data_IF_052238409636
#
_entry.id   IF_052238409636
#
_cell.length_a   1.000
_cell.length_b   1.000
_cell.length_c   1.000
_cell.angle_alpha   90.00
_cell.angle_beta   90.00
_cell.angle_gamma   90.00
#
_symmetry.space_group_name_H-M   'P 1'
#
loop_
_entity.id
_entity.type
_entity.pdbx_description
1 polymer ?
#
# COMPACT_ATOMS: atom_id res chain seq x y z
N UNK A 1 -23.88 16.09 51.29
CA UNK A 1 -23.54 15.07 51.64
C UNK A 1 -23.23 14.86 50.28
N UNK A 2 -22.67 13.84 49.85
CA UNK A 2 -22.39 13.17 48.56
C UNK A 2 -22.94 11.79 48.74
N UNK A 3 -23.49 11.41 47.69
CA UNK A 3 -24.18 10.03 47.53
C UNK A 3 -23.13 8.77 46.32
N UNK A 4 -23.39 7.82 46.73
CA UNK A 4 -23.10 6.90 45.50
C UNK A 4 -23.51 7.02 44.24
N UNK A 5 -23.75 7.09 43.24
CA UNK A 5 -24.00 6.73 42.03
C UNK A 5 -24.71 5.48 41.38
N UNK A 6 -24.54 4.62 42.27
CA UNK A 6 -24.18 3.19 41.60
C UNK A 6 -25.29 2.92 42.98
N UNK A 7 -24.81 2.89 44.17
CA UNK A 7 -25.94 2.34 45.33
C UNK A 7 -26.82 3.25 46.01
N UNK A 8 -26.16 4.32 46.34
CA UNK A 8 -27.41 5.53 46.57
C UNK A 8 -26.48 5.46 48.17
N UNK A 9 -25.78 4.81 48.92
CA UNK A 9 -25.35 4.91 49.82
C UNK A 9 -24.05 6.93 49.88
N UNK A 10 -24.76 7.42 51.35
CA UNK A 10 -23.77 8.12 51.64
C UNK A 10 -22.44 8.07 51.78
N UNK A 11 -21.86 8.97 51.13
CA UNK A 11 -19.85 8.97 51.65
C UNK A 11 -19.69 9.98 52.47
N UNK A 12 -18.91 9.77 53.00
CA UNK A 12 -18.48 10.95 54.26
C UNK A 12 -17.30 11.47 53.04
N UNK A 13 -17.21 13.06 53.27
CA UNK A 13 -16.52 13.53 52.44
C UNK A 13 -14.92 13.51 53.34
N UNK A 14 -14.28 12.76 53.25
CA UNK A 14 -12.87 12.65 53.01
C UNK A 14 -12.28 14.22 52.61
N UNK A 15 -11.13 14.51 53.11
CA UNK A 15 -10.04 15.00 52.38
C UNK A 15 -9.42 15.40 51.24
N UNK A 16 -10.09 14.97 50.19
CA UNK A 16 -9.85 15.02 48.63
C UNK A 16 -10.27 15.08 47.77
N UNK A 17 -10.26 14.67 46.39
CA UNK A 17 -10.78 14.54 45.42
C UNK A 17 -12.28 13.84 45.76
N UNK A 18 -13.52 14.53 45.43
CA UNK A 18 -14.86 13.71 45.60
C UNK A 18 -14.91 12.55 44.89
N UNK A 19 -14.93 11.61 45.77
CA UNK A 19 -15.13 10.18 45.08
C UNK A 19 -16.41 9.96 44.63
N UNK A 20 -16.83 9.04 42.99
CA UNK A 20 -18.09 9.13 42.69
C UNK A 20 -18.91 7.68 43.35
N UNK A 21 -18.45 6.84 43.74
CA UNK A 21 -18.57 5.31 44.30
C UNK A 21 -17.68 5.67 45.85
N UNK A 22 -18.51 4.87 46.21
CA UNK A 22 -18.39 4.32 47.93
C UNK A 22 -17.53 3.08 47.89
N UNK A 23 -17.28 2.07 47.16
CA UNK A 23 -16.41 0.95 47.19
C UNK A 23 -15.97 0.40 45.33
N UNK A 24 -15.08 -0.33 45.98
CA UNK A 24 -14.55 -1.06 44.88
C UNK A 24 -15.61 -1.91 43.84
N UNK A 25 -16.96 -2.42 44.65
CA UNK A 25 -17.33 -2.74 43.58
C UNK A 25 -18.54 -2.15 43.03
N UNK A 26 -18.50 -0.81 43.68
CA UNK A 26 -19.55 0.04 42.55
C UNK A 26 -18.91 0.65 41.59
N UNK A 27 -17.18 0.86 42.66
CA UNK A 27 -16.53 1.05 40.69
C UNK A 27 -16.54 0.28 40.09
N UNK A 28 -15.89 -0.89 40.10
CA UNK A 28 -16.40 -2.10 38.99
C UNK A 28 -17.74 -2.04 38.14
N UNK A 29 -19.12 -2.32 39.05
CA UNK A 29 -20.20 -2.02 38.71
C UNK A 29 -20.48 -0.86 37.40
N UNK A 30 -20.29 0.16 38.14
CA UNK A 30 -20.06 1.25 36.99
C UNK A 30 -19.33 1.45 35.60
N UNK A 31 -17.72 0.58 35.41
CA UNK A 31 -17.68 0.49 34.57
C UNK A 31 -17.90 -0.97 33.60
N UNK A 32 -18.79 -2.03 34.27
CA UNK A 32 -19.13 -2.80 33.33
C UNK A 32 -20.77 -1.88 32.48
N UNK A 33 -21.25 -1.02 33.43
CA UNK A 33 -22.44 -0.35 33.11
C UNK A 33 -21.98 0.42 31.66
N UNK A 34 -20.45 1.33 32.14
CA UNK A 34 -20.04 1.94 30.88
C UNK A 34 -20.01 0.85 29.37
N UNK A 35 -19.08 -0.10 29.69
CA UNK A 35 -18.72 -1.16 28.74
C UNK A 35 -20.18 -1.45 28.03
N UNK A 36 -21.29 -1.66 28.67
CA UNK A 36 -22.73 -2.10 28.07
C UNK A 36 -23.33 -0.90 27.47
N UNK A 37 -23.07 0.45 27.73
CA UNK A 37 -23.33 1.39 27.28
C UNK A 37 -22.69 1.34 25.84
N UNK A 38 -21.52 1.70 25.72
CA UNK A 38 -20.63 1.59 24.68
C UNK A 38 -20.67 0.64 23.58
N UNK A 39 -21.30 -0.73 24.07
CA UNK A 39 -21.21 -1.77 23.21
C UNK A 39 -22.85 -1.67 22.70
N UNK A 40 -24.00 -1.30 23.57
CA UNK A 40 -25.29 -0.94 22.78
C UNK A 40 -25.63 0.07 22.14
N UNK A 41 -24.23 1.11 21.86
CA UNK A 41 -24.06 2.64 20.89
C UNK A 41 -23.60 1.74 20.10
N UNK A 42 -22.52 1.26 20.17
CA UNK A 42 -21.97 0.34 18.44
C UNK A 42 -22.71 -0.44 17.56
N UNK A 43 -23.50 -1.42 18.39
CA UNK A 43 -24.96 -2.18 17.97
C UNK A 43 -25.77 -0.90 17.34
N UNK A 44 -26.23 -0.32 18.07
CA UNK A 44 -27.20 0.95 17.14
C UNK A 44 -26.69 1.84 16.16
N UNK A 45 -25.22 2.18 16.08
CA UNK A 45 -24.45 2.87 14.82
C UNK A 45 -24.66 1.56 13.78
N UNK A 46 -24.32 0.27 13.78
CA UNK A 46 -24.14 -0.67 12.86
C UNK A 46 -25.49 -1.03 12.79
N UNK A 47 -26.66 -1.11 13.25
CA UNK A 47 -28.23 -1.05 12.98
C UNK A 47 -28.57 -0.04 11.95
N UNK A 48 -27.85 1.39 12.56
CA UNK A 48 -28.41 2.27 11.53
C UNK A 48 -28.42 2.02 9.70
N UNK A 49 -29.79 2.15 9.42
CA UNK A 49 -29.29 1.86 7.38
C UNK A 49 -28.33 2.55 7.20
N UNK A 50 -27.49 2.52 6.11
CA UNK A 50 -26.33 3.00 5.21
C UNK A 50 -27.19 4.63 5.12
N UNK A 51 -26.66 5.40 4.85
CA UNK A 51 -27.76 6.74 4.38
C UNK A 51 -27.54 6.21 2.84
N UNK A 52 -28.90 6.68 2.25
CA UNK A 52 -29.01 5.86 1.06
C UNK A 52 -28.81 7.26 0.31
N UNK A 53 -27.60 7.60 0.32
CA UNK A 53 -27.07 8.72 -0.59
C UNK A 53 -25.96 8.10 -1.40
N UNK A 54 -27.39 7.46 -2.41
CA UNK A 54 -26.66 7.40 -3.65
C UNK A 54 -25.97 8.53 -4.37
N UNK A 55 -24.36 8.60 -4.09
CA UNK A 55 -23.62 9.68 -5.09
C UNK A 55 -24.46 9.79 -6.55
N UNK A 56 -24.23 11.15 -6.44
CA UNK A 56 -25.31 11.58 -7.76
C UNK A 56 -24.53 11.29 -9.07
N UNK A 57 -24.18 10.45 -9.40
CA UNK A 57 -24.16 9.81 -10.89
C UNK A 57 -23.43 11.20 -11.66
N UNK A 58 -22.64 11.56 -11.97
CA UNK A 58 -22.17 12.41 -12.99
C UNK A 58 -22.73 12.32 -14.09
N UNK A 59 -23.39 13.71 -14.33
CA UNK A 59 -24.17 13.88 -15.55
C UNK A 59 -22.94 13.88 -16.42
N UNK A 60 -23.27 13.50 -17.86
CA UNK A 60 -22.46 12.77 -18.94
C UNK A 60 -21.68 14.53 -19.67
N UNK A 61 -20.85 14.25 -19.45
CA UNK A 61 -19.73 15.87 -19.99
C UNK A 61 -20.02 15.40 -21.84
N UNK A 62 -20.90 16.90 -22.03
CA UNK A 62 -20.88 16.89 -23.07
C UNK A 62 -19.50 17.13 -24.01
N UNK A 63 -19.08 16.17 -24.66
CA UNK A 63 -17.89 16.80 -25.38
C UNK A 63 -18.13 17.57 -26.68
N UNK A 64 -16.87 18.62 -27.16
CA UNK A 64 -17.05 19.44 -27.70
C UNK A 64 -17.01 18.58 -29.20
N UNK A 65 -17.87 18.25 -30.38
CA UNK A 65 -17.90 17.84 -31.58
C UNK A 65 -15.92 18.27 -32.19
N UNK A 66 -14.99 17.42 -32.46
CA UNK A 66 -13.91 17.53 -33.01
C UNK A 66 -14.14 18.83 -34.58
N UNK A 67 -13.21 19.47 -34.71
CA UNK A 67 -12.81 19.99 -36.49
C UNK A 67 -11.68 19.00 -36.80
N UNK A 68 -12.15 18.59 -38.11
CA UNK A 68 -11.03 17.72 -38.91
C UNK A 68 -9.46 18.25 -38.96
N UNK A 69 -9.10 19.39 -38.39
CA UNK A 69 -8.27 20.02 -38.51
C UNK A 69 -7.17 18.95 -37.34
N UNK A 70 -5.46 19.08 -37.59
CA UNK A 70 -4.84 18.02 -36.79
C UNK A 70 -4.76 18.70 -35.37
N UNK A 71 -4.83 20.17 -35.07
CA UNK A 71 -4.94 20.63 -33.34
C UNK A 71 -6.82 20.41 -33.17
N UNK A 72 -7.68 19.94 -33.85
CA UNK A 72 -8.86 19.79 -33.43
C UNK A 72 -8.86 18.37 -32.68
N UNK A 73 -7.85 17.21 -33.52
CA UNK A 73 -8.09 16.23 -33.39
C UNK A 73 -6.95 15.98 -32.32
N UNK A 74 -5.90 16.65 -32.00
CA UNK A 74 -5.04 16.68 -30.61
C UNK A 74 -6.00 17.21 -29.52
N UNK A 75 -6.64 18.17 -29.50
CA UNK A 75 -7.58 18.62 -28.84
C UNK A 75 -8.74 17.42 -27.92
N UNK A 76 -9.35 17.32 -28.83
CA UNK A 76 -10.18 16.22 -29.06
C UNK A 76 -9.81 14.78 -27.99
N UNK A 77 -8.41 14.37 -28.37
CA UNK A 77 -7.15 13.36 -27.67
C UNK A 77 -7.10 13.83 -26.26
N UNK A 78 -6.86 14.91 -25.77
CA UNK A 78 -6.43 15.37 -25.00
C UNK A 78 -8.38 15.70 -23.76
N UNK A 79 -9.17 15.77 -24.45
CA UNK A 79 -10.06 15.78 -23.87
C UNK A 79 -10.48 14.26 -23.41
N UNK A 80 -10.03 13.59 -24.19
CA UNK A 80 -11.33 11.85 -24.06
C UNK A 80 -10.02 11.36 -22.83
N UNK A 81 -8.80 12.10 -22.61
CA UNK A 81 -7.72 11.20 -21.63
C UNK A 81 -7.95 11.91 -20.49
N UNK A 82 -8.84 12.81 -20.68
CA UNK A 82 -8.63 13.92 -19.27
C UNK A 82 -10.17 13.13 -18.26
N UNK A 83 -11.09 13.15 -19.40
CA UNK A 83 -12.35 12.30 -18.99
C UNK A 83 -12.11 10.54 -18.33
N UNK A 84 -11.16 10.41 -19.30
CA UNK A 84 -10.96 8.57 -18.63
C UNK A 84 -10.42 8.37 -17.46
N UNK A 85 -9.10 9.37 -17.11
CA UNK A 85 -8.50 9.69 -15.84
C UNK A 85 -9.67 10.34 -14.69
N UNK A 86 -10.18 11.11 -14.93
CA UNK A 86 -11.52 11.64 -14.24
C UNK A 86 -12.21 10.40 -13.72
N UNK A 87 -12.48 9.71 -14.22
CA UNK A 87 -13.32 8.74 -14.11
C UNK A 87 -12.45 7.56 -13.68
N UNK A 88 -11.27 7.22 -13.56
CA UNK A 88 -10.63 6.33 -12.86
C UNK A 88 -10.42 6.91 -11.31
N UNK A 89 -10.13 8.08 -11.31
CA UNK A 89 -9.56 8.61 -10.00
C UNK A 89 -11.39 8.69 -9.14
N UNK A 90 -12.63 8.71 -10.05
CA UNK A 90 -13.72 8.34 -8.94
C UNK A 90 -13.78 7.10 -8.84
N UNK A 91 -13.89 5.87 -9.17
CA UNK A 91 -13.38 4.89 -9.04
C UNK A 91 -12.53 4.92 -7.99
N UNK A 92 -11.52 4.92 -8.31
CA UNK A 92 -10.66 4.36 -7.73
C UNK A 92 -11.10 4.98 -5.69
N UNK A 93 -11.54 5.99 -5.68
CA UNK A 93 -12.16 7.02 -4.64
C UNK A 93 -13.54 5.91 -3.83
N UNK A 94 -14.51 5.40 -4.78
CA UNK A 94 -15.10 4.76 -4.27
C UNK A 94 -15.01 3.23 -3.83
N UNK A 95 -13.90 2.74 -4.47
CA UNK A 95 -12.84 1.26 -4.04
C UNK A 95 -12.25 1.83 -2.58
N UNK A 96 -11.97 2.79 -2.35
CA UNK A 96 -11.26 3.48 -0.67
C UNK A 96 -12.22 3.68 0.05
N UNK A 97 -13.54 3.80 -0.25
CA UNK A 97 -14.57 4.25 0.86
C UNK A 97 -15.00 2.96 1.44
N UNK A 98 -15.52 1.62 0.11
CA UNK A 98 -15.60 0.73 0.90
C UNK A 98 -14.67 0.08 1.83
N UNK A 99 -13.52 -0.15 1.76
CA UNK A 99 -12.46 -0.68 2.78
C UNK A 99 -12.03 0.15 4.25
N UNK A 100 -12.59 1.84 3.87
CA UNK A 100 -11.98 2.45 5.31
C UNK A 100 -12.83 1.78 6.54
N UNK A 101 -13.64 0.60 7.09
CA UNK A 101 -14.26 0.69 8.09
C UNK A 101 -13.30 0.83 9.34
N UNK A 102 -11.90 0.80 8.46
CA UNK A 102 -10.42 0.58 10.00
C UNK A 102 -10.04 1.63 10.15
N UNK A 103 -9.95 2.73 9.49
CA UNK A 103 -8.84 3.72 9.58
C UNK A 103 -8.64 4.14 11.01
N UNK A 104 -7.42 4.27 11.51
CA UNK A 104 -6.82 5.02 12.68
C UNK A 104 -6.78 6.31 12.55
N UNK A 105 -6.72 7.03 14.00
CA UNK A 105 -6.72 8.47 14.14
C UNK A 105 -5.01 9.09 13.94
N UNK A 106 -5.28 10.08 13.12
CA UNK A 106 -3.63 10.97 12.67
C UNK A 106 -3.41 10.76 11.03
N UNK A 107 -3.74 10.00 10.44
CA UNK A 107 -3.08 10.80 9.26
C UNK A 107 -4.30 11.59 8.12
N UNK A 108 -3.73 12.49 7.83
CA UNK A 108 -4.54 13.50 6.98
C UNK A 108 -4.67 12.80 5.55
N UNK A 109 -6.30 12.19 5.89
CA UNK A 109 -6.80 11.54 4.48
C UNK A 109 -6.49 12.51 3.67
N UNK A 110 -5.79 11.75 2.41
CA UNK A 110 -5.77 12.29 0.71
C UNK A 110 -7.37 12.54 0.42
N UNK A 111 -8.23 12.94 0.54
CA UNK A 111 -9.49 12.78 -0.02
C UNK A 111 -9.57 12.89 -1.29
N UNK A 112 -10.34 12.24 -1.90
CA UNK A 112 -10.85 11.85 -3.20
C UNK A 112 -10.60 13.51 -4.07
N UNK A 113 -10.82 14.58 -3.88
CA UNK A 113 -10.81 15.97 -4.65
C UNK A 113 -9.03 16.00 -4.59
N UNK A 114 -8.51 15.97 -3.27
CA UNK A 114 -7.02 15.88 -3.71
C UNK A 114 -6.54 15.04 -4.73
N UNK A 115 -7.14 14.07 -5.19
CA UNK A 115 -6.39 12.73 -5.53
C UNK A 115 -6.90 13.29 -7.09
N UNK A 116 -8.26 13.66 -7.11
CA UNK A 116 -8.33 14.50 -8.74
C UNK A 116 -7.96 15.36 -8.86
N UNK A 117 -7.53 16.26 -7.90
CA UNK A 117 -6.27 17.26 -8.33
C UNK A 117 -5.56 17.28 -9.01
N UNK A 118 -4.51 16.40 -7.85
CA UNK A 118 -3.14 16.05 -8.64
C UNK A 118 -3.03 15.52 -9.75
N UNK A 119 -4.27 14.83 -10.10
CA UNK A 119 -4.20 13.98 -11.62
C UNK A 119 -4.54 14.70 -12.86
N UNK A 120 -5.44 15.96 -12.25
CA UNK A 120 -5.64 17.36 -13.39
C UNK A 120 -4.52 17.81 -13.43
N UNK A 121 -3.59 18.52 -12.26
CA UNK A 121 -2.49 18.98 -13.02
C UNK A 121 -1.66 18.26 -13.11
N UNK A 122 -1.05 16.85 -13.00
CA UNK A 122 -0.72 16.00 -13.78
C UNK A 122 -1.09 16.18 -15.48
N UNK A 123 -2.02 16.00 -15.81
CA UNK A 123 -2.66 15.77 -16.93
C UNK A 123 -2.28 16.80 -17.81
N UNK A 124 -2.64 18.28 -16.87
CA UNK A 124 -2.35 20.16 -17.91
C UNK A 124 -0.62 20.11 -17.71
N UNK A 125 0.04 19.72 -17.42
CA UNK A 125 1.03 19.59 -17.19
C UNK A 125 1.74 18.75 -18.43
N UNK A 126 1.13 17.77 -18.81
CA UNK A 126 1.32 16.76 -20.05
C UNK A 126 0.91 17.57 -21.20
N UNK A 127 -0.26 18.00 -21.11
CA UNK A 127 -0.65 18.33 -22.39
C UNK A 127 0.18 19.78 -22.46
N UNK A 128 0.58 20.85 -21.43
CA UNK A 128 1.72 21.36 -22.19
C UNK A 128 3.03 21.49 -22.62
N UNK A 129 3.30 20.16 -22.08
CA UNK A 129 4.38 19.87 -22.40
C UNK A 129 4.32 18.94 -23.90
N UNK A 130 3.44 18.64 -24.47
CA UNK A 130 3.30 18.19 -25.90
C UNK A 130 3.23 19.22 -26.42
N UNK A 131 2.07 20.63 -26.48
CA UNK A 131 2.17 21.72 -26.96
C UNK A 131 3.47 22.43 -27.21
N UNK A 132 4.63 21.89 -26.01
CA UNK A 132 5.85 23.00 -26.03
C UNK A 132 6.28 22.11 -27.09
N UNK A 133 6.48 20.90 -27.28
CA UNK A 133 7.16 20.06 -28.22
C UNK A 133 6.63 20.18 -29.51
N UNK A 134 5.37 20.93 -30.09
CA UNK A 134 4.84 20.49 -30.99
C UNK A 134 6.30 21.37 -32.14
N UNK A 135 6.90 20.21 -33.13
CA UNK A 135 7.76 21.09 -34.07
C UNK A 135 7.50 22.95 -34.45
N UNK A 136 7.73 23.90 -34.54
CA UNK A 136 7.56 25.54 -35.20
C UNK A 136 7.96 25.19 -36.46
N UNK A 137 6.24 25.31 -36.62
CA UNK A 137 6.37 25.41 -38.73
C UNK A 137 7.36 26.38 -38.78
N UNK A 138 8.39 26.03 -39.46
CA UNK A 138 9.48 26.68 -39.74
C UNK A 138 8.61 27.84 -40.80
N UNK A 139 8.89 28.99 -40.40
CA UNK A 139 8.28 30.11 -41.68
C UNK A 139 9.20 30.30 -42.43
N UNK A 140 9.86 29.42 -42.81
CA UNK A 140 10.85 29.73 -44.15
C UNK A 140 10.76 28.15 -44.75
N UNK A 141 9.31 27.69 -45.00
CA UNK A 141 9.28 27.13 -46.17
C UNK A 141 9.27 27.51 -48.22
N UNK A 142 10.21 27.56 -48.63
CA UNK A 142 10.68 28.15 -49.57
C UNK A 142 9.74 27.31 -50.73
N UNK A 143 8.60 28.60 -51.23
CA UNK A 143 7.61 27.75 -52.25
C UNK A 143 8.11 26.61 -53.14
N UNK A 144 7.07 25.79 -53.22
CA UNK A 144 7.30 24.50 -54.04
C UNK A 144 7.55 24.80 -55.71
N UNK A 145 8.41 24.65 -56.25
CA UNK A 145 9.03 24.88 -57.38
C UNK A 145 8.67 23.11 -58.50
N UNK A 146 7.89 23.43 -58.84
CA UNK A 146 7.33 22.51 -60.22
C UNK A 146 8.34 21.71 -60.49
N UNK A 147 8.79 20.75 -60.23
CA UNK A 147 9.65 19.56 -61.11
C UNK A 147 8.55 18.11 -61.71
N UNK A 148 8.54 18.45 -63.08
CA UNK A 148 8.02 16.96 -63.68
C UNK A 148 8.72 15.75 -63.03
N UNK A 149 8.18 14.47 -63.72
CA UNK A 149 8.64 13.33 -63.46
C UNK A 149 9.75 13.19 -64.68
N UNK A 150 10.29 12.41 -64.82
CA UNK A 150 9.97 10.70 -65.06
C UNK A 150 10.62 9.72 -64.32
N UNK A 151 9.64 8.25 -64.91
CA UNK A 151 10.11 7.17 -64.58
C UNK A 151 11.47 6.36 -64.93
N UNK A 152 11.89 5.39 -63.84
CA UNK A 152 12.76 4.24 -64.35
C UNK A 152 12.62 3.13 -63.33
N UNK A 153 12.66 2.02 -63.93
CA UNK A 153 12.60 0.84 -62.70
C UNK A 153 13.58 -0.02 -61.82
N UNK A 154 13.10 -0.55 -60.91
CA UNK A 154 13.53 -1.73 -59.70
C UNK A 154 14.93 -2.20 -60.61
N UNK A 155 15.80 -2.85 -59.67
CA UNK A 155 15.27 -4.10 -59.06
C UNK A 155 16.04 -4.11 -57.26
N UNK A 156 15.44 -5.10 -56.25
CA UNK A 156 15.99 -6.56 -55.97
C UNK A 156 17.17 -6.04 -54.36
N UNK A 157 16.75 -6.80 -53.09
CA UNK A 157 17.12 -7.58 -52.88
C UNK A 157 18.85 -7.60 -52.21
N UNK A 158 19.74 -8.23 -50.94
CA UNK A 158 18.62 -8.95 -49.92
C UNK A 158 19.17 -8.70 -48.40
N UNK A 159 18.40 -9.54 -47.63
CA UNK A 159 18.10 -9.87 -46.32
C UNK A 159 19.93 -10.60 -45.88
N UNK A 160 20.40 -10.40 -44.61
CA UNK A 160 21.10 -11.38 -43.80
C UNK A 160 20.48 -12.11 -42.66
N UNK A 161 20.36 -12.99 -43.56
CA UNK A 161 19.50 -14.43 -42.35
C UNK A 161 21.49 -14.45 -41.75
N UNK A 162 21.48 -14.59 -40.32
CA UNK A 162 22.66 -15.32 -39.56
C UNK A 162 22.65 -16.35 -38.45
N UNK A 163 23.53 -17.01 -38.53
CA UNK A 163 22.82 -18.47 -37.58
C UNK A 163 22.58 -18.42 -36.03
N UNK A 164 21.56 -19.27 -36.02
CA UNK A 164 21.71 -20.58 -34.65
C UNK A 164 22.89 -21.34 -34.36
N UNK A 165 23.53 -21.10 -32.79
CA UNK A 165 24.64 -22.20 -32.75
C UNK A 165 24.17 -23.29 -32.15
N UNK A 166 24.16 -24.34 -32.89
CA UNK A 166 23.90 -25.85 -32.08
C UNK A 166 25.14 -26.34 -31.26
N UNK A 167 24.95 -27.21 -30.09
CA UNK A 167 25.54 -27.91 -29.46
C UNK A 167 27.01 -27.42 -27.88
N UNK A 168 27.25 -28.36 -27.59
CA UNK A 168 26.72 -30.02 -26.83
C UNK A 168 26.35 -29.78 -25.74
N UNK A 169 25.50 -31.01 -25.69
CA UNK A 169 25.26 -31.98 -24.66
C UNK A 169 26.58 -32.93 -24.32
N UNK A 170 26.76 -33.03 -22.72
CA UNK A 170 27.75 -33.39 -22.06
C UNK A 170 26.81 -34.41 -21.12
N UNK A 171 26.68 -35.25 -21.77
CA UNK A 171 26.63 -36.46 -20.50
C UNK A 171 28.18 -37.38 -19.97
N UNK A 172 27.80 -37.47 -18.65
CA UNK A 172 29.12 -38.26 -18.47
C UNK A 172 28.99 -38.17 -16.75
N UNK A 173 28.89 -39.00 -15.64
CA UNK A 173 28.07 -39.92 -15.34
C UNK A 173 27.87 -40.51 -13.75
N UNK A 174 27.24 -41.37 -13.09
CA UNK A 174 26.68 -41.11 -11.97
C UNK A 174 27.58 -41.70 -10.77
N UNK A 175 28.18 -40.65 -9.63
CA UNK A 175 28.96 -41.11 -8.59
C UNK A 175 28.09 -41.27 -7.49
N UNK A 176 28.10 -42.64 -6.86
CA UNK A 176 27.78 -43.20 -5.30
C UNK A 176 27.60 -41.71 -4.82
N UNK A 177 26.90 -41.96 -3.33
CA UNK A 177 26.67 -40.71 -2.19
C UNK A 177 27.80 -41.10 -1.58
N UNK A 178 28.52 -40.53 -1.47
CA UNK A 178 29.39 -40.15 -0.55
C UNK A 178 28.95 -39.08 0.40
N UNK A 179 28.59 -39.76 1.49
CA UNK A 179 27.73 -38.79 2.68
C UNK A 179 28.67 -37.75 3.19
N UNK A 180 27.89 -36.64 2.57
CA UNK A 180 29.14 -35.40 2.91
C UNK A 180 28.75 -35.07 4.66
N UNK A 181 29.54 -34.50 5.03
CA UNK A 181 29.24 -33.41 6.37
C UNK A 181 27.95 -32.54 6.45
N UNK A 182 27.35 -32.80 7.51
CA UNK A 182 26.02 -31.93 7.69
C UNK A 182 26.28 -30.75 6.76
N UNK A 183 24.94 -30.72 5.70
CA UNK A 183 25.49 -29.29 4.96
C UNK A 183 24.61 -28.48 5.49
N UNK A 184 25.37 -27.54 5.38
CA UNK A 184 24.80 -25.43 5.93
C UNK A 184 23.36 -25.66 4.79
N UNK A 185 22.26 -25.56 5.74
CA UNK A 185 21.01 -25.34 4.86
C UNK A 185 21.20 -24.42 3.78
N UNK A 186 20.63 -24.75 2.46
CA UNK A 186 20.47 -24.27 1.52
C UNK A 186 19.58 -23.08 1.62
N UNK A 187 20.87 -21.99 1.62
CA UNK A 187 20.18 -20.50 1.06
C UNK A 187 18.91 -20.42 0.72
N UNK A 188 17.88 -20.24 1.49
CA UNK A 188 16.30 -19.82 0.47
C UNK A 188 16.67 -19.19 -1.00
N UNK A 189 16.18 -19.76 -1.91
CA UNK A 189 16.05 -19.44 -3.69
C UNK A 189 15.36 -18.01 -3.06
N UNK A 190 16.44 -17.24 -4.05
CA UNK A 190 15.80 -15.57 -4.37
C UNK A 190 14.50 -15.57 -4.77
N UNK A 191 13.24 -15.18 -3.75
CA UNK A 191 12.04 -14.64 -4.54
C UNK A 191 12.45 -13.36 -5.45
N UNK A 192 11.52 -13.47 -7.05
CA UNK A 192 11.57 -12.47 -7.86
C UNK A 192 10.64 -11.07 -7.14
N UNK A 193 11.28 -9.77 -7.15
CA UNK A 193 10.80 -8.74 -6.91
C UNK A 193 9.60 -8.64 -6.79
N UNK A 194 8.76 -9.08 -7.87
CA UNK A 194 7.57 -9.18 -7.75
C UNK A 194 6.87 -9.75 -6.78
N UNK A 195 6.90 -11.23 -6.73
CA UNK A 195 6.67 -12.37 -5.95
C UNK A 195 6.63 -11.54 -4.33
N UNK A 196 7.45 -11.43 -3.85
CA UNK A 196 8.30 -11.27 -2.49
C UNK A 196 7.46 -9.35 -2.33
N UNK A 197 7.22 -9.04 -3.38
CA UNK A 197 5.87 -7.64 -3.09
C UNK A 197 4.35 -8.29 -2.85
N UNK A 198 4.09 -9.08 -3.78
CA UNK A 198 2.98 -10.06 -3.70
C UNK A 198 2.76 -10.44 -1.68
N UNK A 199 3.78 -11.27 -1.47
CA UNK A 199 3.81 -11.95 -0.67
C UNK A 199 3.90 -10.95 0.78
N UNK A 200 4.28 -9.82 0.49
CA UNK A 200 4.39 -8.85 1.81
C UNK A 200 3.13 -8.09 1.57
N UNK A 201 2.49 -7.93 0.76
CA UNK A 201 1.02 -7.05 0.12
C UNK A 201 0.33 -7.78 1.48
N UNK A 202 -0.07 -9.49 0.64
CA UNK A 202 -0.91 -10.30 1.29
C UNK A 202 -0.92 -11.01 3.07
N UNK A 203 0.00 -9.89 3.24
CA UNK A 203 0.87 -10.41 5.23
C UNK A 203 -0.49 -9.63 5.52
N UNK A 204 -0.70 -10.57 6.43
CA UNK A 204 -2.13 -9.81 7.29
C UNK A 204 -1.11 -10.18 8.61
N UNK A 205 -1.53 -9.30 9.94
CA UNK A 205 -1.05 -9.26 11.15
C UNK A 205 -2.45 -10.17 11.84
N UNK A 206 -2.00 -11.20 12.42
CA UNK A 206 -2.44 -11.95 13.38
C UNK A 206 -2.03 -12.08 14.90
N UNK A 207 -2.71 -12.76 15.78
CA UNK A 207 -2.70 -12.63 17.10
C UNK A 207 -1.86 -13.87 17.17
N UNK A 208 -0.35 -13.61 17.82
CA UNK A 208 0.56 -15.57 17.73
C UNK A 208 -0.46 -16.11 19.17
N UNK A 209 -1.01 -17.51 18.63
CA UNK A 209 -1.75 -18.05 19.84
C UNK A 209 -1.25 -18.04 21.27
N UNK A 210 -0.07 -17.92 21.76
CA UNK A 210 0.39 -17.86 23.12
C UNK A 210 0.14 -16.32 23.47
N UNK A 211 -0.31 -15.25 22.19
CA UNK A 211 -0.81 -14.13 22.88
C UNK A 211 -1.01 -13.69 24.22
N UNK A 212 -1.47 -14.36 25.16
CA UNK A 212 -1.40 -14.10 26.37
C UNK A 212 -0.58 -13.50 27.34
N UNK A 213 0.31 -14.40 26.94
CA UNK A 213 1.74 -14.62 27.38
C UNK A 213 2.88 -13.80 26.96
N UNK A 214 2.94 -14.27 25.63
CA UNK A 214 4.19 -13.22 24.58
C UNK A 214 3.80 -11.76 24.37
N UNK A 215 2.40 -11.31 23.98
CA UNK A 215 2.07 -10.20 23.56
C UNK A 215 2.23 -9.54 22.05
N UNK A 216 2.82 -11.00 21.28
CA UNK A 216 3.08 -10.93 20.09
C UNK A 216 2.32 -10.90 19.32
N UNK A 217 2.58 -10.40 17.86
CA UNK A 217 1.78 -10.62 16.45
C UNK A 217 1.95 -10.44 15.46
N UNK A 218 1.80 -12.36 14.76
CA UNK A 218 2.60 -12.36 13.61
C UNK A 218 2.37 -11.99 12.74
N UNK A 219 3.09 -11.04 11.51
CA UNK A 219 2.82 -11.18 10.42
C UNK A 219 2.93 -12.47 9.50
N UNK A 220 1.96 -12.65 9.13
CA UNK A 220 1.88 -14.21 8.18
C UNK A 220 1.48 -13.55 6.27
N UNK A 221 1.99 -14.38 5.42
CA UNK A 221 1.12 -14.75 4.38
C UNK A 221 0.99 -15.55 4.19
N UNK A 222 -0.16 -16.37 4.01
CA UNK A 222 -0.68 -17.59 3.46
C UNK A 222 0.09 -18.42 4.89
N UNK A 223 0.47 -19.60 4.62
CA UNK A 223 1.34 -20.16 5.90
C UNK A 223 2.34 -19.78 5.78
N UNK A 224 3.64 -18.77 5.22
CA UNK A 224 4.72 -18.35 5.46
C UNK A 224 4.64 -17.26 6.69
N UNK A 225 5.54 -16.86 7.78
CA UNK A 225 5.63 -16.43 8.46
C UNK A 225 6.58 -15.47 8.60
N UNK A 226 6.64 -13.85 8.16
CA UNK A 226 7.46 -12.84 8.04
C UNK A 226 8.34 -13.00 8.96
N UNK A 227 7.44 -12.80 10.30
CA UNK A 227 8.26 -12.36 11.91
C UNK A 227 7.06 -11.94 12.35
N UNK A 228 7.02 -11.24 13.68
CA UNK A 228 6.66 -10.97 15.00
C UNK A 228 6.93 -9.46 15.63
N UNK A 229 5.20 -8.84 15.54
CA UNK A 229 5.56 -7.07 16.23
C UNK A 229 5.35 -7.58 17.97
N UNK A 230 5.95 -6.91 18.53
CA UNK A 230 5.75 -6.85 19.92
C UNK A 230 5.11 -5.19 20.85
N UNK A 231 4.95 -5.10 22.12
CA UNK A 231 4.82 -4.25 22.28
C UNK A 231 6.35 -4.03 22.87
N UNK A 232 7.31 -2.58 23.05
CA UNK A 232 8.18 -2.24 23.52
C UNK A 232 8.04 -1.97 24.55
N UNK A 233 8.67 -2.56 25.97
CA UNK A 233 8.58 -2.41 27.27
C UNK A 233 9.77 -1.81 27.52
N UNK A 234 9.75 -1.02 28.52
CA UNK A 234 11.11 -0.20 29.23
C UNK A 234 11.46 1.21 28.84
N UNK A 235 10.47 2.10 29.25
CA UNK A 235 10.27 3.35 28.66
C UNK A 235 10.22 4.32 30.26
N UNK A 236 10.08 5.11 30.26
CA UNK A 236 9.89 6.79 31.36
C UNK A 236 8.21 6.54 30.99
N UNK A 237 8.08 6.09 30.11
CA UNK A 237 6.34 6.68 29.76
C UNK A 237 5.78 6.01 31.48
N UNK A 238 4.45 7.24 31.91
CA UNK A 238 3.67 6.32 32.65
C UNK A 238 3.05 5.09 32.74
N UNK A 239 2.97 4.49 31.09
CA UNK A 239 2.20 3.14 31.05
C UNK A 239 3.48 2.06 30.73
N UNK A 240 4.47 2.48 30.90
CA UNK A 240 6.33 1.33 30.76
C UNK A 240 6.35 1.02 29.19
N UNK A 241 4.99 1.72 28.62
CA UNK A 241 4.69 1.22 27.00
C UNK A 241 5.35 2.27 26.36
N UNK A 242 6.86 1.90 25.04
CA UNK A 242 7.40 3.05 24.85
C UNK A 242 7.23 2.77 22.92
N UNK A 243 6.08 2.14 22.43
CA UNK A 243 5.51 2.18 21.07
C UNK A 243 5.96 0.23 21.01
N UNK A 244 5.96 -0.02 19.57
CA UNK A 244 5.59 -1.18 19.33
C UNK A 244 7.48 -1.53 18.44
N UNK A 245 7.90 -2.82 18.37
CA UNK A 245 8.68 -3.51 18.13
C UNK A 245 9.06 -4.30 17.00
N UNK A 246 9.30 -4.94 15.76
CA UNK A 246 9.35 -5.75 14.88
C UNK A 246 10.84 -6.27 14.99
N UNK A 247 10.31 -8.25 14.95
CA UNK A 247 11.47 -8.82 14.56
C UNK A 247 11.66 -9.43 13.82
N UNK A 248 12.40 -9.65 12.45
CA UNK A 248 12.94 -10.56 11.95
C UNK A 248 13.74 -11.38 12.15
N UNK A 249 13.90 -12.47 12.17
CA UNK A 249 14.34 -13.89 12.55
C UNK A 249 15.97 -13.40 14.01
N UNK A 250 14.71 -12.71 14.91
CA UNK A 250 15.53 -12.54 15.82
C UNK A 250 16.41 -11.26 16.18
N UNK A 251 16.20 -10.07 15.09
CA UNK A 251 16.51 -9.08 15.07
C UNK A 251 15.64 -7.75 15.09
N UNK A 252 15.70 -7.21 15.86
CA UNK A 252 15.20 -6.38 16.24
C UNK A 252 15.21 -5.03 15.52
N UNK A 253 13.77 -4.51 14.91
CA UNK A 253 13.74 -3.26 13.89
C UNK A 253 13.52 -2.15 14.88
N UNK A 254 13.60 -1.00 14.28
CA UNK A 254 13.33 0.41 14.85
C UNK A 254 12.02 0.13 15.41
N UNK A 255 12.00 1.07 16.78
CA UNK A 255 10.76 1.00 17.36
C UNK A 255 9.61 2.21 16.72
N UNK A 256 8.29 1.64 16.81
CA UNK A 256 7.45 2.56 15.66
C UNK A 256 6.42 2.69 17.02
N UNK A 257 5.82 3.96 16.78
CA UNK A 257 4.44 4.64 17.72
C UNK A 257 3.49 3.60 17.48
N UNK A 258 3.29 2.84 16.16
CA UNK A 258 2.03 2.33 15.55
C UNK A 258 2.67 1.07 15.74
N UNK A 259 1.61 -0.22 16.31
CA UNK A 259 1.25 -1.85 15.40
C UNK A 259 1.54 -2.23 14.14
N UNK A 260 0.47 -0.89 13.77
CA UNK A 260 0.80 -1.21 11.98
C UNK A 260 2.22 -0.72 11.11
N UNK A 261 2.46 0.31 11.77
CA UNK A 261 3.86 0.69 11.71
C UNK A 261 5.06 -0.15 11.76
N UNK A 262 5.05 -1.28 13.07
CA UNK A 262 6.08 -2.18 13.42
C UNK A 262 5.55 -3.05 12.32
N UNK A 263 4.43 -3.37 11.94
CA UNK A 263 4.49 -4.07 10.69
C UNK A 263 5.00 -3.94 9.28
N UNK A 264 4.57 -2.62 9.25
CA UNK A 264 5.33 -2.13 7.76
C UNK A 264 6.48 -2.06 7.52
N UNK A 265 7.32 -1.65 8.57
CA UNK A 265 8.95 -1.87 8.96
C UNK A 265 9.43 -2.94 8.63
N UNK A 266 8.37 -4.38 9.29
CA UNK A 266 8.66 -5.58 9.45
C UNK A 266 8.60 -5.82 8.22
N UNK A 267 7.55 -5.78 7.20
CA UNK A 267 7.19 -6.05 5.94
C UNK A 267 8.27 -5.71 4.88
N UNK A 268 8.58 -4.75 4.85
CA UNK A 268 10.09 -3.94 4.56
C UNK A 268 11.38 -4.90 4.67
N UNK A 269 11.36 -4.63 5.37
CA UNK A 269 13.00 -4.95 6.05
C UNK A 269 12.90 -6.92 5.42
N UNK A 270 11.92 -7.45 5.79
CA UNK A 270 11.79 -8.61 5.16
C UNK A 270 11.93 -8.82 3.30
N UNK A 271 11.37 -7.89 2.91
CA UNK A 271 11.44 -7.53 1.61
C UNK A 271 12.75 -7.47 0.81
N UNK A 272 13.46 -6.97 1.87
CA UNK A 272 15.36 -6.35 1.56
C UNK A 272 15.75 -7.54 2.04
N UNK A 273 15.63 -8.29 2.43
CA UNK A 273 15.99 -9.84 2.71
C UNK A 273 15.97 -10.90 1.95
N UNK A 274 15.08 -11.09 1.06
CA UNK A 274 14.70 -11.32 0.53
C UNK A 274 15.02 -11.57 -1.32
N UNK A 275 15.03 -10.46 -1.26
CA UNK A 275 15.35 -9.81 -2.79
C UNK A 275 16.64 -9.34 -2.76
N UNK A 276 17.44 -9.03 -1.84
CA UNK A 276 19.02 -8.65 -1.70
C UNK A 276 20.03 -9.37 -2.87
N UNK A 277 20.99 -8.65 -3.46
CA UNK A 277 21.77 -9.48 -4.41
C UNK A 277 22.76 -10.39 -3.44
N UNK A 278 23.21 -11.52 -4.03
CA UNK A 278 24.13 -11.92 -3.19
C UNK A 278 25.38 -11.45 -2.70
N UNK A 279 25.63 -10.64 -1.44
CA UNK A 279 26.54 -10.64 -0.90
C UNK A 279 27.75 -11.09 -1.79
N UNK A 280 28.59 -10.93 -2.75
CA UNK A 280 30.06 -11.30 -3.25
C UNK A 280 30.36 -11.22 -2.45
N UNK A 281 30.76 -12.41 -1.54
CA UNK A 281 32.10 -12.68 -0.54
C UNK A 281 33.00 -12.42 -1.23
N UNK A 282 33.89 -11.68 -1.38
CA UNK A 282 35.02 -11.08 -1.78
C UNK A 282 35.98 -12.31 -1.16
N UNK A 283 36.27 -13.67 -2.16
CA UNK A 283 37.49 -14.42 -1.67
C UNK A 283 38.60 -13.92 -1.73
N UNK A 284 39.55 -13.13 -0.98
CA UNK A 284 40.71 -13.13 -1.01
C UNK A 284 41.33 -14.07 -1.15
N UNK A 285 41.88 -14.04 -2.17
CA UNK A 285 43.33 -15.06 -2.47
C UNK A 285 44.88 -14.23 -2.03
#
# INVERSE_FOLDING_TARGET
MAQCRICGTEMSQGRGRARRTCSPACRQAAHRRRQAEQVAALRAAAARPAPTLAPPVPAPVKLPVPDDSPAGQIRAAGARLLAAVEAAAWRAAQDWDTDTSGALPGHRRTTPEDTVTTVRALAEQAVASILASAPKTSRNEPAPVAHAAPAVAVPARPEPTGPASPGPSRNEPATEPTTAPEGIPPRPQKLPQNEAFAIADAATLVRDPDHRDNHRWILRSGDTVLGHVEPSYGGISRSGRNGWISRLDGIPGPRCKSRNGAAMDLASRWFRVVTSPPKRTITGD
#
